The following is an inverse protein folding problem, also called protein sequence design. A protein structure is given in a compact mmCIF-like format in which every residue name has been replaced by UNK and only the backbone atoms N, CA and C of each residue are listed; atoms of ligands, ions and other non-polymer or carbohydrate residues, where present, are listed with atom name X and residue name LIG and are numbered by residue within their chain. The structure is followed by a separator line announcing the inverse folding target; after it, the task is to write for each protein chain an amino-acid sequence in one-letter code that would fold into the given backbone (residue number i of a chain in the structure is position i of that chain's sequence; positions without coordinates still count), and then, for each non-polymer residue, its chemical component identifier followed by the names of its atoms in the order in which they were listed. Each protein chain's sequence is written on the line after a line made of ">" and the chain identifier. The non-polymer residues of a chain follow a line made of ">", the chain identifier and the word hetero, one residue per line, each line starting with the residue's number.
data_IF_279464006052
#
_entry.id   IF_279464006052
#
_cell.length_a   1.000
_cell.length_b   1.000
_cell.length_c   1.000
_cell.angle_alpha   90.00
_cell.angle_beta   90.00
_cell.angle_gamma   90.00
#
_symmetry.space_group_name_H-M   'P 1'
#
loop_
_entity.id
_entity.type
_entity.pdbx_description
1 polymer ?
#
# COMPACT_ATOMS: atom_id res chain seq x y z
N UNK A 1 -1.74 -24.54 -1.17
CA UNK A 1 -0.90 -23.57 -1.09
C UNK A 1 -1.25 -22.76 0.06
N UNK A 2 0.25 -22.22 0.46
CA UNK A 2 -0.12 -21.18 1.84
C UNK A 2 -1.01 -19.67 1.60
N UNK A 3 -1.81 -19.51 2.40
CA UNK A 3 -2.65 -18.47 1.89
C UNK A 3 -1.22 -16.87 2.40
N UNK A 4 -1.41 -16.03 1.44
CA UNK A 4 -0.54 -14.87 1.99
C UNK A 4 -1.51 -13.46 2.80
N UNK A 5 -2.52 -14.07 2.85
CA UNK A 5 -3.16 -13.24 3.88
C UNK A 5 -4.74 -13.91 4.10
N UNK A 6 -5.02 -13.85 5.36
CA UNK A 6 -6.65 -14.31 6.21
C UNK A 6 -6.89 -13.52 6.89
N UNK A 7 -8.00 -13.06 6.54
CA UNK A 7 -9.10 -12.44 7.58
C UNK A 7 -10.02 -12.65 7.57
N UNK A 8 -10.12 -13.25 9.12
CA UNK A 8 -11.95 -13.73 9.73
C UNK A 8 -12.62 -12.88 10.60
N UNK A 9 -13.38 -12.39 10.13
CA UNK A 9 -14.78 -11.86 10.71
C UNK A 9 -13.41 -11.09 11.93
N UNK A 10 -12.60 -10.13 11.34
CA UNK A 10 -12.42 -8.80 11.70
C UNK A 10 -13.32 -7.77 12.11
N UNK A 11 -12.76 -7.33 13.50
CA UNK A 11 -13.51 -5.99 13.91
C UNK A 11 -12.39 -5.04 15.35
N UNK A 12 -12.24 -3.73 14.54
CA UNK A 12 -10.95 -2.96 15.43
C UNK A 12 -11.76 -1.74 15.49
N UNK A 13 -11.74 -1.00 16.75
CA UNK A 13 -12.47 -0.04 17.21
C UNK A 13 -11.24 1.44 18.16
N UNK A 14 -11.12 1.80 17.82
CA UNK A 14 -10.60 3.13 18.57
C UNK A 14 -11.29 3.89 19.80
N UNK A 15 -11.16 3.70 21.27
CA UNK A 15 -12.49 3.67 22.33
C UNK A 15 -13.37 3.05 22.01
N UNK A 16 -14.29 3.86 21.71
CA UNK A 16 -15.58 3.47 21.45
C UNK A 16 -16.40 3.22 19.68
N UNK A 17 -15.61 4.06 19.35
CA UNK A 17 -16.00 4.30 18.27
C UNK A 17 -15.17 2.54 16.82
N UNK A 18 -16.31 2.17 16.68
CA UNK A 18 -15.96 1.12 15.34
C UNK A 18 -15.11 1.68 14.06
N UNK A 19 -14.21 1.00 13.73
CA UNK A 19 -13.68 1.74 12.13
C UNK A 19 -13.63 0.43 11.60
N UNK A 20 -13.26 -0.73 11.67
CA UNK A 20 -13.30 -1.90 10.87
C UNK A 20 -14.43 -2.61 11.73
N UNK A 21 -15.43 -3.26 10.91
CA UNK A 21 -16.44 -3.87 10.90
C UNK A 21 -16.49 -5.57 9.97
N UNK A 22 -16.26 -6.72 11.05
CA UNK A 22 -16.59 -7.83 10.28
C UNK A 22 -15.87 -8.30 8.80
N UNK A 23 -14.42 -7.43 8.99
CA UNK A 23 -13.98 -7.50 7.60
C UNK A 23 -13.31 -9.27 7.65
N UNK A 24 -13.52 -9.81 6.49
CA UNK A 24 -13.39 -10.91 5.47
C UNK A 24 -12.51 -10.98 4.31
N UNK A 25 -11.05 -11.29 4.45
CA UNK A 25 -10.64 -11.53 2.70
C UNK A 25 -9.71 -12.73 3.02
N UNK A 26 -9.41 -12.87 2.32
CA UNK A 26 -8.38 -14.30 1.67
C UNK A 26 -7.69 -13.89 0.48
N UNK A 27 -6.29 -14.22 0.42
CA UNK A 27 -5.16 -13.75 -0.84
C UNK A 27 -4.61 -14.56 -0.72
N UNK A 28 -4.81 -15.54 -1.83
CA UNK A 28 -3.98 -16.84 -1.64
C UNK A 28 -2.95 -16.83 -2.87
N UNK A 29 -2.87 -15.86 -3.51
CA UNK A 29 -2.03 -15.86 -4.39
C UNK A 29 -0.53 -14.78 -3.86
N UNK A 30 0.67 -15.70 -4.48
CA UNK A 30 2.49 -14.83 -3.77
C UNK A 30 2.45 -13.96 -4.45
N UNK A 31 1.93 -13.03 -5.58
CA UNK A 31 1.85 -12.42 -6.54
C UNK A 31 0.63 -12.05 -6.84
N UNK A 32 0.65 -10.69 -7.61
CA UNK A 32 -0.48 -9.92 -7.66
C UNK A 32 -0.39 -8.36 -7.23
N UNK A 33 -1.44 -7.50 -7.67
CA UNK A 33 -1.37 -6.04 -6.94
C UNK A 33 -3.06 -6.38 -6.71
N UNK A 34 -3.43 -5.69 -5.15
CA UNK A 34 -4.54 -5.74 -4.76
C UNK A 34 -4.84 -4.05 -4.84
N UNK A 35 -5.74 -3.49 -5.05
CA UNK A 35 -6.51 -2.04 -5.26
C UNK A 35 -7.34 -2.33 -4.01
N UNK A 36 -7.09 -1.10 -2.63
CA UNK A 36 -8.05 -1.56 -1.64
C UNK A 36 -8.35 0.17 -2.11
N UNK A 37 -9.52 0.74 -1.86
CA UNK A 37 -9.94 1.66 -2.54
C UNK A 37 -11.15 1.92 -1.36
N UNK A 38 -10.99 3.55 -0.89
CA UNK A 38 -12.44 3.91 -0.30
C UNK A 38 -12.31 5.38 0.26
N UNK A 39 -13.12 5.85 0.69
CA UNK A 39 -13.16 7.32 1.42
C UNK A 39 -12.34 7.51 1.89
N UNK A 40 -11.93 8.58 2.97
CA UNK A 40 -11.23 9.64 3.68
C UNK A 40 -11.84 9.03 5.09
N UNK A 41 -10.95 8.12 5.72
CA UNK A 41 -11.92 8.08 7.24
C UNK A 41 -12.39 6.87 7.32
N UNK A 42 -12.46 5.68 5.73
CA UNK A 42 -13.21 4.52 5.65
C UNK A 42 -12.31 3.37 6.39
N UNK A 43 -10.95 3.68 7.16
CA UNK A 43 -10.12 2.67 7.51
C UNK A 43 -9.57 1.87 7.05
N UNK A 44 -8.75 2.87 5.62
CA UNK A 44 -7.75 1.78 5.06
C UNK A 44 -6.00 2.27 5.97
N UNK A 45 -5.95 2.90 6.41
CA UNK A 45 -4.61 3.09 7.38
C UNK A 45 -4.57 2.04 8.43
N UNK A 46 -6.15 2.22 9.13
CA UNK A 46 -6.39 0.96 10.10
C UNK A 46 -6.23 -0.33 9.43
N UNK A 47 -6.63 -0.60 8.31
CA UNK A 47 -6.92 -1.98 7.75
C UNK A 47 -4.97 -2.52 7.83
N UNK A 48 -4.43 -1.44 7.03
CA UNK A 48 -3.18 -1.80 7.17
C UNK A 48 -2.31 -2.51 8.00
N UNK A 49 -2.17 -1.24 8.92
CA UNK A 49 -1.84 -1.45 10.87
C UNK A 49 -2.40 -2.82 11.23
N UNK A 50 -3.55 -3.47 10.93
CA UNK A 50 -3.79 -4.67 11.83
C UNK A 50 -2.97 -5.93 10.67
N UNK A 51 -2.59 -5.38 9.33
CA UNK A 51 -1.76 -6.86 8.41
C UNK A 51 -0.42 -6.30 9.22
N UNK A 52 -0.14 -5.33 9.47
CA UNK A 52 1.56 -4.81 10.04
C UNK A 52 1.25 -5.68 11.70
N UNK A 53 0.12 -6.00 12.17
CA UNK A 53 0.14 -6.27 13.33
C UNK A 53 0.62 -5.24 14.47
N UNK A 54 0.15 -3.94 14.42
CA UNK A 54 0.52 -2.86 15.15
C UNK A 54 -0.66 -2.67 15.52
N UNK A 55 -1.68 -3.21 15.09
CA UNK A 55 -3.34 -3.11 15.69
C UNK A 55 -3.72 -4.25 16.16
N UNK A 56 -4.22 -4.44 17.21
CA UNK A 56 -4.99 -5.96 17.30
C UNK A 56 -6.24 -5.82 16.98
N UNK A 57 -7.06 -6.50 16.43
CA UNK A 57 -8.32 -6.68 16.23
C UNK A 57 -9.23 -7.12 17.90
N UNK A 58 -9.93 -6.04 18.28
CA UNK A 58 -10.83 -7.14 19.18
C UNK A 58 -11.77 -8.11 19.26
N UNK A 59 -11.84 -8.57 17.96
CA UNK A 59 -12.47 -9.73 17.51
C UNK A 59 -11.91 -10.16 16.27
N UNK A 60 -12.62 -11.63 15.95
CA UNK A 60 -11.84 -12.19 14.50
C UNK A 60 -10.07 -12.69 14.75
N UNK A 61 -9.92 -12.92 13.88
CA UNK A 61 -8.15 -13.33 13.42
C UNK A 61 -8.23 -13.21 12.29
N UNK A 62 -6.27 -12.80 12.53
CA UNK A 62 -5.31 -12.25 11.29
C UNK A 62 -4.33 -13.18 11.01
N UNK A 63 -3.85 -13.42 9.93
CA UNK A 63 -2.71 -14.37 9.55
C UNK A 63 -2.30 -14.14 8.17
N UNK A 64 -1.28 -13.63 8.25
CA UNK A 64 -0.12 -13.33 7.50
C UNK A 64 0.62 -14.88 6.70
N UNK A 65 0.86 -15.29 5.61
CA UNK A 65 1.63 -16.61 5.66
C UNK A 65 1.32 -17.72 6.73
N UNK A 66 0.14 -18.27 6.83
CA UNK A 66 -0.27 -18.84 7.79
C UNK A 66 -0.07 -18.75 9.19
N UNK A 67 0.66 -17.44 9.77
CA UNK A 67 0.75 -16.91 11.06
C UNK A 67 0.34 -15.84 11.31
N UNK A 68 0.40 -15.23 12.57
CA UNK A 68 0.35 -13.79 13.53
C UNK A 68 0.93 -12.65 12.72
N UNK A 69 0.35 -11.73 12.60
CA UNK A 69 0.96 -10.75 11.71
C UNK A 69 2.63 -10.72 12.21
N UNK A 70 2.81 -10.25 14.01
CA UNK A 70 3.94 -9.76 14.73
C UNK A 70 4.70 -11.11 14.08
N UNK A 71 4.74 -12.27 14.03
CA UNK A 71 5.53 -13.54 13.36
C UNK A 71 5.83 -13.42 12.15
N UNK A 72 5.26 -12.04 10.97
CA UNK A 72 5.48 -12.35 9.55
C UNK A 72 5.74 -11.09 9.32
N UNK A 73 6.33 -10.04 10.24
CA UNK A 73 6.59 -8.92 9.71
C UNK A 73 7.90 -8.95 8.80
N UNK A 74 8.67 -9.76 9.22
CA UNK A 74 10.12 -9.50 7.98
C UNK A 74 10.02 -10.58 6.76
N UNK A 75 8.95 -10.59 6.44
CA UNK A 75 8.07 -11.26 5.28
C UNK A 75 7.17 -9.46 4.18
N UNK A 76 6.96 -8.71 5.67
CA UNK A 76 6.28 -7.63 5.22
C UNK A 76 7.35 -6.00 4.63
N UNK A 77 6.83 -5.20 3.61
CA UNK A 77 7.76 -3.99 3.46
C UNK A 77 6.32 -3.39 3.34
N UNK A 78 7.17 -2.28 4.03
CA UNK A 78 5.55 -0.89 4.53
C UNK A 78 6.24 0.14 3.70
N UNK A 79 5.46 0.88 3.63
CA UNK A 79 5.85 2.39 2.57
C UNK A 79 4.15 3.08 3.08
N UNK A 80 4.63 3.78 4.41
CA UNK A 80 4.00 4.26 5.09
C UNK A 80 3.05 5.58 4.13
N UNK A 81 1.78 6.66 4.03
CA UNK A 81 2.02 7.78 3.62
C UNK A 81 3.20 8.77 4.30
N UNK A 82 3.35 9.44 3.57
CA UNK A 82 4.33 10.81 4.14
C UNK A 82 3.50 11.72 4.69
N UNK A 83 3.53 12.16 6.18
CA UNK A 83 3.01 12.84 6.76
C UNK A 83 4.20 13.42 7.93
N UNK A 84 5.40 14.31 7.97
CA UNK A 84 5.95 14.25 9.18
C UNK A 84 7.67 13.80 9.00
N UNK A 85 7.90 13.18 7.99
CA UNK A 85 9.53 13.27 7.33
C UNK A 85 9.85 14.58 7.35
N UNK A 86 10.91 15.19 8.12
CA UNK A 86 11.75 15.92 8.02
C UNK A 86 13.21 15.54 6.62
N UNK A 87 12.64 16.68 5.62
CA UNK A 87 13.14 16.10 4.64
C UNK A 87 14.89 16.99 4.35
N UNK A 88 14.82 18.37 5.43
CA UNK A 88 16.09 19.14 5.44
C UNK A 88 16.75 18.34 6.48
N UNK A 89 16.53 17.17 7.15
CA UNK A 89 17.78 15.97 7.66
C UNK A 89 18.79 15.76 6.81
N UNK A 90 19.53 15.95 6.91
CA UNK A 90 21.09 15.57 5.99
C UNK A 90 21.40 13.97 6.29
N UNK A 91 20.28 13.13 5.59
CA UNK A 91 20.48 11.58 5.50
C UNK A 91 20.78 11.53 4.13
N UNK A 92 21.71 10.56 3.69
CA UNK A 92 21.46 9.88 1.94
C UNK A 92 20.23 9.22 1.77
N UNK A 93 20.01 9.00 0.54
CA UNK A 93 19.64 8.07 -0.04
C UNK A 93 20.21 6.70 0.67
N UNK A 94 20.91 6.50 0.11
CA UNK A 94 21.40 4.73 0.42
C UNK A 94 21.45 4.70 2.15
N UNK A 95 21.79 5.83 3.28
CA UNK A 95 21.03 5.78 4.36
C UNK A 95 19.71 5.44 4.88
N UNK A 96 18.62 6.24 4.02
CA UNK A 96 17.19 5.56 4.12
C UNK A 96 17.15 4.17 3.72
N UNK A 97 17.59 3.99 2.60
CA UNK A 97 17.08 2.43 2.21
C UNK A 97 18.01 1.47 3.15
N UNK A 98 19.20 1.28 3.77
CA UNK A 98 19.58 1.16 4.50
C UNK A 98 18.79 0.51 5.56
N UNK A 99 18.01 1.74 6.47
CA UNK A 99 16.81 1.64 8.04
C UNK A 99 15.88 0.93 7.35
N UNK A 100 15.86 0.09 6.43
CA UNK A 100 14.56 -1.51 6.02
C UNK A 100 15.37 -2.39 6.82
N UNK A 101 16.70 -2.21 6.80
CA UNK A 101 17.60 -3.67 7.33
C UNK A 101 17.47 -3.97 8.67
N UNK A 102 17.21 -2.83 9.57
CA UNK A 102 17.64 -2.50 11.19
C UNK A 102 16.61 -4.14 11.57
N UNK A 103 15.78 -4.33 11.33
CA UNK A 103 14.85 -5.60 11.93
C UNK A 103 15.54 -6.89 11.75
N UNK A 104 16.81 -6.53 10.49
CA UNK A 104 17.67 -8.27 10.24
C UNK A 104 18.89 -8.15 11.31
N UNK A 105 19.43 -6.24 10.58
CA UNK A 105 21.31 -6.45 11.46
C UNK A 105 20.83 -6.43 13.02
N UNK A 106 19.59 -5.82 13.49
CA UNK A 106 18.89 -5.68 15.36
C UNK A 106 19.51 -4.34 15.47
N UNK A 107 19.29 -3.62 16.83
CA UNK A 107 19.91 -2.61 17.08
C UNK A 107 21.19 -2.01 17.58
N UNK A 108 21.38 -1.32 17.08
CA UNK A 108 23.23 -1.08 17.12
C UNK A 108 24.01 -1.79 16.78
N UNK A 109 23.96 -3.05 15.64
CA UNK A 109 25.06 -3.76 14.98
C UNK A 109 25.12 -3.10 14.00
N UNK A 110 26.22 -2.99 13.34
CA UNK A 110 26.75 -2.73 12.22
C UNK A 110 26.22 -3.46 10.71
N UNK A 111 25.68 -3.18 9.88
CA UNK A 111 25.22 -3.69 8.71
C UNK A 111 26.11 -4.52 8.15
N UNK A 112 25.59 -5.69 7.58
CA UNK A 112 26.90 -6.86 7.13
C UNK A 112 26.77 -6.15 5.84
N UNK A 113 27.41 -7.15 4.92
CA UNK A 113 27.51 -6.93 3.58
C UNK A 113 26.37 -7.45 2.79
N UNK A 114 25.59 -8.48 3.24
CA UNK A 114 24.68 -9.22 2.54
C UNK A 114 22.87 -7.83 2.92
N UNK A 115 23.14 -6.91 3.87
CA UNK A 115 22.40 -5.53 4.41
C UNK A 115 22.95 -4.54 3.02
N UNK A 116 24.10 -4.47 3.04
CA UNK A 116 24.32 -3.52 1.72
C UNK A 116 23.93 -3.99 0.41
N UNK A 117 24.05 -5.15 0.23
CA UNK A 117 23.58 -5.99 -0.97
C UNK A 117 22.03 -5.76 -1.25
N UNK A 118 21.52 -6.11 -0.03
CA UNK A 118 20.11 -6.09 -0.26
C UNK A 118 19.35 -4.47 -0.41
N UNK A 119 20.03 -3.09 0.00
CA UNK A 119 20.27 -2.24 -0.50
C UNK A 119 20.06 -1.53 -1.86
N UNK A 120 21.63 -1.69 -2.21
CA UNK A 120 22.21 -1.95 -3.61
C UNK A 120 20.99 -1.92 -4.68
N UNK A 121 20.47 -3.70 -4.39
CA UNK A 121 19.45 -4.43 -5.22
C UNK A 121 18.41 -3.67 -5.35
N UNK A 122 17.88 -3.17 -4.16
CA UNK A 122 16.32 -2.72 -3.66
C UNK A 122 16.39 -0.77 -4.71
N UNK A 123 17.90 -0.29 -4.48
CA UNK A 123 17.84 0.78 -5.38
C UNK A 123 17.75 0.50 -6.35
N UNK A 124 18.75 -0.58 -7.12
CA UNK A 124 18.59 -0.74 -8.82
C UNK A 124 17.09 -1.52 -8.94
N UNK A 125 16.39 -1.82 -8.21
CA UNK A 125 15.21 -1.93 -8.57
C UNK A 125 14.05 -0.90 -8.82
N UNK A 126 14.16 0.18 -8.47
CA UNK A 126 13.41 1.16 -8.40
C UNK A 126 14.37 2.68 -9.17
N UNK A 127 15.43 2.18 -9.85
CA UNK A 127 16.17 2.86 -10.49
C UNK A 127 16.92 3.88 -9.66
N UNK A 128 16.97 3.73 -9.04
CA UNK A 128 17.32 4.94 -8.00
C UNK A 128 19.17 5.19 -7.16
N UNK A 129 20.07 3.62 -7.75
CA UNK A 129 21.54 3.33 -7.19
C UNK A 129 21.73 4.52 -7.62
N UNK A 130 22.24 5.25 -8.67
CA UNK A 130 23.07 6.65 -9.04
C UNK A 130 22.70 7.91 -8.27
N UNK A 131 21.85 7.91 -7.15
CA UNK A 131 21.24 8.93 -6.06
C UNK A 131 21.86 8.54 -5.10
N UNK A 132 22.33 7.72 -4.69
CA UNK A 132 22.80 7.03 -3.33
C UNK A 132 23.20 7.63 -2.33
N UNK A 133 24.40 8.79 -3.21
CA UNK A 133 24.88 9.22 -2.05
C UNK A 133 24.39 10.81 -1.92
N UNK A 134 23.21 11.17 -2.66
CA UNK A 134 22.31 12.40 -2.93
C UNK A 134 21.71 12.68 -1.33
N UNK A 135 21.69 13.39 -0.70
CA UNK A 135 20.42 13.57 0.52
C UNK A 135 19.10 13.51 -0.15
N UNK A 136 18.36 13.11 0.71
CA UNK A 136 16.66 12.47 0.50
C UNK A 136 16.31 14.23 -0.18
N UNK A 137 16.36 15.09 0.69
CA UNK A 137 15.39 16.48 1.08
C UNK A 137 16.05 17.15 -0.70
N UNK A 138 16.88 16.51 -1.46
CA UNK A 138 17.31 17.07 -2.95
C UNK A 138 16.68 16.35 -4.00
N UNK A 139 15.73 15.76 -3.79
CA UNK A 139 15.14 14.56 -4.42
C UNK A 139 13.57 15.34 -4.76
N UNK A 140 12.72 14.71 -6.48
CA UNK A 140 11.83 14.95 -6.51
C UNK A 140 10.92 13.95 -5.53
N UNK A 141 9.32 14.57 -5.59
CA UNK A 141 8.53 13.70 -5.32
C UNK A 141 8.33 12.43 -5.56
N UNK A 142 8.40 12.35 -6.54
CA UNK A 142 8.43 11.01 -6.93
C UNK A 142 9.74 10.11 -7.16
N UNK A 143 10.99 10.27 -7.30
CA UNK A 143 12.30 9.94 -6.39
C UNK A 143 11.97 9.68 -4.84
N UNK A 144 11.25 10.74 -4.56
CA UNK A 144 11.55 10.33 -2.74
C UNK A 144 10.87 9.20 -2.83
N UNK A 145 9.64 8.94 -3.06
CA UNK A 145 9.08 7.90 -3.45
C UNK A 145 9.32 6.32 -3.64
N UNK A 146 10.11 6.75 -4.74
CA UNK A 146 10.94 5.69 -5.08
C UNK A 146 11.79 4.86 -4.00
N UNK A 147 12.73 5.81 -3.79
CA UNK A 147 13.57 5.34 -2.36
C UNK A 147 12.64 4.76 -0.80
N UNK A 148 11.34 5.02 -0.80
CA UNK A 148 11.05 5.00 0.26
C UNK A 148 10.46 3.03 -0.53
N UNK A 149 10.41 3.08 -1.30
CA UNK A 149 9.93 1.77 -2.19
C UNK A 149 11.10 0.75 -2.11
N UNK A 150 12.55 1.37 -2.34
CA UNK A 150 13.64 0.71 -2.39
C UNK A 150 13.75 0.25 -0.85
N UNK A 151 13.57 1.08 0.45
CA UNK A 151 13.51 1.07 1.68
C UNK A 151 12.84 -0.08 2.29
N UNK A 152 11.64 -0.41 1.48
CA UNK A 152 10.69 -1.34 1.94
C UNK A 152 10.87 -2.75 1.05
N UNK A 153 11.62 -2.62 -0.08
CA UNK A 153 12.00 -3.71 -0.86
C UNK A 153 13.43 -4.50 -0.53
N UNK A 154 14.21 -3.48 0.43
CA UNK A 154 15.48 -3.60 1.18
C UNK A 154 14.65 -5.08 2.49
N UNK A 155 14.20 -5.11 2.98
CA UNK A 155 13.56 -6.06 3.93
C UNK A 155 13.42 -7.31 2.86
N UNK A 156 13.23 -7.57 1.51
CA UNK A 156 13.16 -9.01 1.01
C UNK A 156 11.86 -9.10 1.12
N UNK A 157 11.22 -8.50 1.23
CA UNK A 157 9.26 -9.32 1.79
C UNK A 157 8.70 -10.12 0.48
N UNK A 158 7.80 -10.37 0.81
CA UNK A 158 6.87 -11.44 0.02
C UNK A 158 5.65 -10.73 -0.17
N UNK A 159 5.15 -9.55 0.86
CA UNK A 159 3.59 -8.52 0.34
C UNK A 159 4.46 -7.08 0.87
N UNK A 160 4.09 -6.87 -0.22
CA UNK A 160 4.32 -4.83 0.01
C UNK A 160 3.07 -4.08 0.14
N UNK A 161 2.88 -3.59 1.42
CA UNK A 161 1.29 -2.86 1.84
C UNK A 161 2.19 -1.69 1.36
N UNK A 162 1.30 -0.98 1.00
CA UNK A 162 1.16 1.03 -0.25
C UNK A 162 0.10 1.34 0.72
N UNK A 163 0.79 2.62 1.52
CA UNK A 163 -0.71 3.43 1.89
C UNK A 163 -0.28 4.93 1.53
N UNK A 164 -1.34 5.18 0.73
CA UNK A 164 -1.21 6.42 -0.59
C UNK A 164 -0.41 6.56 -1.16
N UNK A 165 0.57 5.62 -1.91
CA UNK A 165 1.97 5.79 -2.33
C UNK A 165 2.29 7.28 -3.68
N UNK A 166 0.36 7.19 -4.01
CA UNK A 166 0.60 8.20 -5.20
C UNK A 166 0.27 9.85 -5.04
N UNK A 167 -0.38 9.78 -3.39
CA UNK A 167 -0.49 10.97 -2.62
C UNK A 167 0.29 12.48 -2.94
N UNK A 168 0.36 13.60 -3.46
CA UNK A 168 1.44 14.31 -3.55
C UNK A 168 2.06 14.04 -4.66
N UNK A 169 2.21 13.55 -5.49
CA UNK A 169 2.75 13.26 -6.96
C UNK A 169 2.14 13.58 -8.33
N UNK A 170 2.20 14.76 -9.18
CA UNK A 170 2.03 15.11 -10.29
C UNK A 170 1.80 13.71 -11.54
N UNK A 171 0.73 13.90 -12.65
CA UNK A 171 0.15 12.50 -13.50
C UNK A 171 1.22 11.84 -14.06
N UNK A 172 2.07 12.47 -14.11
CA UNK A 172 3.96 11.83 -15.04
C UNK A 172 4.22 10.74 -13.80
N UNK A 173 4.90 11.61 -12.75
CA UNK A 173 5.05 10.30 -11.61
C UNK A 173 4.30 9.62 -10.96
N UNK A 174 2.85 9.51 -11.40
CA UNK A 174 2.21 8.82 -10.46
C UNK A 174 2.07 7.64 -11.57
N UNK A 175 1.74 7.94 -13.36
CA UNK A 175 2.36 6.84 -13.90
C UNK A 175 3.86 5.76 -14.27
N UNK A 176 4.39 6.76 -13.77
CA UNK A 176 5.74 5.89 -13.46
C UNK A 176 5.93 5.35 -12.18
N UNK A 177 5.14 5.14 -11.34
CA UNK A 177 5.09 4.85 -10.01
C UNK A 177 4.11 3.12 -10.39
N UNK A 178 2.95 3.50 -10.77
CA UNK A 178 2.42 2.43 -11.12
C UNK A 178 3.26 1.54 -12.24
N UNK A 179 3.79 1.86 -13.74
CA UNK A 179 4.81 0.75 -13.98
C UNK A 179 5.52 0.33 -13.15
N UNK A 180 6.41 1.18 -12.50
CA UNK A 180 7.09 0.23 -11.23
C UNK A 180 6.27 -0.82 -10.30
N UNK A 181 5.27 -0.94 -9.98
CA UNK A 181 4.00 -1.98 -9.01
C UNK A 181 4.33 -3.08 -9.94
N UNK A 182 3.61 -2.33 -11.25
CA UNK A 182 3.37 -3.33 -12.35
C UNK A 182 4.48 -4.33 -12.37
N UNK A 183 5.99 -4.00 -12.58
CA UNK A 183 6.72 -4.97 -12.29
C UNK A 183 7.17 -5.96 -11.55
N UNK A 184 6.84 -5.17 -10.30
CA UNK A 184 6.88 -5.44 -8.81
C UNK A 184 5.84 -6.99 -8.65
N UNK A 185 4.59 -6.96 -9.09
CA UNK A 185 3.76 -7.68 -8.57
C UNK A 185 3.75 -8.80 -9.77
N UNK A 186 4.77 -9.10 -10.29
CA UNK A 186 5.08 -10.25 -10.68
C UNK A 186 5.70 -11.27 -9.76
N UNK A 187 6.50 -10.28 -8.90
CA UNK A 187 8.13 -10.85 -8.23
C UNK A 187 7.14 -11.07 -6.31
N UNK A 188 6.05 -10.22 -6.29
CA UNK A 188 5.41 -10.71 -4.48
C UNK A 188 3.73 -9.97 -5.01
N UNK A 189 3.20 -10.48 -3.63
CA UNK A 189 2.11 -9.74 -3.52
C UNK A 189 2.08 -8.08 -3.01
N UNK A 190 1.45 -7.52 -3.51
CA UNK A 190 1.03 -6.16 -3.09
C UNK A 190 -0.17 -5.62 -3.03
N UNK A 191 -0.18 -5.30 -1.93
CA UNK A 191 -1.64 -4.15 -1.42
C UNK A 191 -1.36 -2.73 -1.57
N UNK A 192 -2.33 -1.94 -1.99
CA UNK A 192 -1.82 -0.38 -2.13
C UNK A 192 -3.09 0.33 -1.88
N UNK A 193 -3.21 1.21 -0.89
CA UNK A 193 -4.76 1.54 -0.70
C UNK A 193 -4.28 2.97 -1.30
N UNK A 194 -5.46 3.52 -1.67
CA UNK A 194 -5.68 4.86 -2.19
C UNK A 194 -7.25 5.16 -2.51
N UNK A 195 -7.55 7.19 -2.85
CA UNK A 195 -8.40 6.84 -2.87
C UNK A 195 -8.78 7.71 -4.38
N UNK A 196 -7.50 7.28 -5.12
CA UNK A 196 -7.87 7.66 -6.67
C UNK A 196 -8.38 6.16 -7.33
N UNK A 197 -9.68 6.24 -7.96
CA UNK A 197 -9.78 5.38 -8.82
C UNK A 197 -9.39 5.08 -10.28
N UNK A 198 -8.91 6.18 -10.85
CA UNK A 198 -8.54 6.10 -12.47
C UNK A 198 -7.33 5.06 -12.29
N UNK A 199 -6.59 5.22 -11.35
CA UNK A 199 -5.31 4.74 -11.35
C UNK A 199 -5.42 3.51 -11.17
N UNK A 200 -6.25 2.75 -9.91
CA UNK A 200 -6.74 1.26 -9.89
C UNK A 200 -7.30 1.22 -11.10
N UNK A 201 -8.13 1.20 -12.30
CA UNK A 201 -8.81 0.28 -13.02
C UNK A 201 -7.64 0.01 -14.02
N UNK A 202 -6.67 0.32 -14.00
CA UNK A 202 -5.73 0.21 -15.22
C UNK A 202 -4.48 -0.73 -14.69
N UNK A 203 -4.04 -0.84 -13.62
CA UNK A 203 -2.60 -1.33 -13.07
C UNK A 203 -3.08 -2.54 -12.13
N UNK A 204 -4.09 -2.50 -11.24
CA UNK A 204 -4.26 -3.73 -10.45
C UNK A 204 -4.87 -4.53 -11.09
N UNK A 205 -4.91 -6.07 -10.38
CA UNK A 205 -5.54 -7.61 -10.71
C UNK A 205 -6.62 -7.24 -9.81
N UNK A 206 -7.15 -6.79 -8.67
CA UNK A 206 -7.98 -7.07 -8.07
C UNK A 206 -8.35 -5.69 -7.19
N UNK A 207 -9.55 -5.90 -7.36
CA UNK A 207 -9.96 -4.74 -6.01
C UNK A 207 -10.87 -4.97 -4.82
N UNK A 208 -10.96 -3.91 -4.05
CA UNK A 208 -11.71 -4.19 -2.39
C UNK A 208 -12.14 -2.75 -2.18
N UNK A 209 -13.15 -2.74 -2.11
CA UNK A 209 -14.05 -1.43 -1.63
C UNK A 209 -14.31 -1.76 -0.33
N UNK A 210 -13.37 -0.51 0.71
CA UNK A 210 -13.28 -0.39 2.34
C UNK A 210 -13.80 0.67 2.87
N UNK A 211 -15.25 0.98 3.23
CA UNK A 211 -15.57 1.92 4.66
C UNK A 211 -16.40 1.18 5.52
N UNK A 212 -15.49 1.09 6.24
CA UNK A 212 -15.58 0.32 7.91
C UNK A 212 -16.24 -1.21 7.59
N UNK A 213 -16.30 -1.57 6.50
CA UNK A 213 -17.16 -3.36 5.61
C UNK A 213 -16.09 -3.21 4.67
N UNK A 214 -15.57 -4.70 4.52
CA UNK A 214 -14.94 -4.07 2.80
C UNK A 214 -15.86 -5.27 2.15
N UNK A 215 -15.44 -5.01 0.77
CA UNK A 215 -16.46 -6.04 -0.22
C UNK A 215 -14.96 -5.97 -1.40
N UNK A 216 -14.69 -7.09 -1.21
CA UNK A 216 -13.75 -8.23 -2.37
C UNK A 216 -14.20 -8.52 -3.81
N UNK A 217 -13.15 -7.74 -4.26
CA UNK A 217 -13.92 -8.58 -5.92
C UNK A 217 -12.39 -9.66 -6.60
N UNK A 218 -12.51 -10.12 -6.94
CA UNK A 218 -11.55 -11.09 -7.76
C UNK A 218 -11.53 -10.94 -9.12
N UNK A 219 -11.98 -9.59 -9.36
CA UNK A 219 -11.78 -9.07 -10.75
C UNK A 219 -11.08 -7.21 -10.67
N UNK A 220 -11.10 -7.02 -11.48
CA UNK A 220 -11.09 -5.57 -12.41
C UNK A 220 -12.36 -4.56 -11.71
N UNK A 221 -13.40 -5.37 -12.03
CA UNK A 221 -14.92 -5.18 -12.09
C UNK A 221 -15.39 -4.92 -10.90
N UNK A 222 -16.15 -3.75 -10.31
CA UNK A 222 -17.01 -3.36 -9.59
C UNK A 222 -17.73 -3.29 -9.59
N UNK A 223 -18.84 -3.83 -9.22
CA UNK A 223 -20.49 -3.26 -8.91
C UNK A 223 -20.81 -2.35 -8.57
N UNK A 224 -21.41 -1.14 -9.40
CA UNK A 224 -21.81 0.11 -9.24
C UNK A 224 -23.00 0.02 -7.66
N UNK A 225 -23.20 -1.03 -7.48
CA UNK A 225 -23.89 -1.08 -5.69
C UNK A 225 -22.44 -1.04 -4.78
N UNK A 226 -21.99 -1.58 -4.93
CA UNK A 226 -20.67 -1.84 -3.92
C UNK A 226 -20.00 -0.73 -3.95
N UNK A 227 -19.52 0.05 -4.86
CA UNK A 227 -19.13 1.46 -5.12
C UNK A 227 -20.18 2.80 -4.31
N UNK A 228 -21.20 2.67 -5.14
CA UNK A 228 -22.30 3.82 -3.99
C UNK A 228 -22.57 3.40 -2.70
N UNK A 229 -22.47 1.98 -2.50
CA UNK A 229 -22.41 1.80 -0.69
C UNK A 229 -21.37 2.23 0.08
N UNK A 230 -20.18 1.97 -0.81
CA UNK A 230 -18.75 2.56 -0.42
C UNK A 230 -18.18 3.88 -0.08
N UNK A 231 -18.63 4.91 -1.25
CA UNK A 231 -18.61 6.10 -1.46
C UNK A 231 -19.76 7.11 -0.58
N UNK A 232 -21.38 6.23 -0.59
CA UNK A 232 -22.10 7.01 -0.04
C UNK A 232 -22.85 8.01 -0.82
N UNK A 233 -22.26 7.72 -1.99
CA UNK A 233 -22.96 8.80 -3.42
C UNK A 233 -22.49 8.07 -4.89
N UNK A 234 -23.93 8.17 -5.39
CA UNK A 234 -24.05 7.65 -7.17
C UNK A 234 -22.58 7.85 -7.59
N UNK A 235 -22.06 6.89 -8.25
CA UNK A 235 -20.53 7.05 -8.54
C UNK A 235 -20.99 5.97 -10.22
N UNK A 236 -20.20 7.29 -11.32
CA UNK A 236 -20.62 6.63 -12.83
C UNK A 236 -18.93 6.22 -12.71
N UNK A 237 -19.08 4.64 -13.39
CA UNK A 237 -17.69 4.83 -13.66
C UNK A 237 -17.54 5.03 -15.13
N UNK A 238 -16.34 4.94 -15.23
CA UNK A 238 -15.48 5.27 -17.01
C UNK A 238 -15.44 3.84 -16.95
N UNK A 239 -15.67 3.78 -18.49
CA UNK A 239 -15.34 3.07 -19.34
C UNK A 239 -14.25 3.67 -20.34
N UNK A 240 -12.81 2.83 -20.51
CA UNK A 240 -11.71 3.35 -21.38
C UNK A 240 -12.10 3.58 -22.45
N UNK A 241 -11.80 5.15 -22.83
CA UNK A 241 -12.05 5.74 -24.50
C UNK A 241 -12.55 7.14 -25.00
N UNK A 242 -13.28 7.72 -24.19
CA UNK A 242 -13.41 9.17 -23.76
C UNK A 242 -13.71 9.65 -22.56
N UNK A 243 -13.50 11.17 -22.48
CA UNK A 243 -13.73 11.76 -20.94
C UNK A 243 -15.30 11.65 -20.53
N UNK A 244 -15.66 10.94 -19.54
CA UNK A 244 -16.47 10.87 -19.04
C UNK A 244 -16.64 11.21 -17.30
N UNK A 245 -17.74 12.42 -16.69
CA UNK A 245 -17.66 12.59 -15.54
C UNK A 245 -17.73 11.36 -14.84
N UNK A 246 -16.94 11.65 -13.35
CA UNK A 246 -16.88 10.51 -12.12
C UNK A 246 -18.16 11.02 -11.64
N UNK A 247 -18.82 12.02 -11.53
CA UNK A 247 -19.88 12.55 -10.79
C UNK A 247 -21.17 13.00 -11.53
N UNK A 248 -22.25 12.15 -11.40
CA UNK A 248 -23.58 13.22 -11.95
C UNK A 248 -23.62 14.61 -10.87
N UNK A 249 -23.89 15.57 -12.19
CA UNK A 249 -24.30 16.57 -11.46
C UNK A 249 -25.47 16.55 -10.44
N UNK A 250 -25.35 17.26 -9.55
CA UNK A 250 -26.73 17.64 -8.24
C UNK A 250 -27.32 18.57 -8.96
N UNK A 251 -28.57 18.64 -9.80
CA UNK A 251 -29.39 19.08 -10.60
C UNK A 251 -29.89 19.71 -8.69
N UNK A 252 -30.04 20.90 -8.54
CA UNK A 252 -30.53 21.62 -7.10
C UNK A 252 -31.85 21.33 -7.63
N UNK A 253 -32.73 20.94 -7.05
CA UNK A 253 -33.88 21.44 -6.82
C UNK A 253 -34.35 22.76 -5.87
N UNK A 254 -35.29 23.15 -6.38
CA UNK A 254 -35.40 24.88 -6.13
C UNK A 254 -35.92 24.80 -4.64
#
# INVERSE_FOLDING_TARGET
>A
MEKVIELKDVWVRYGNQTILEGINLELKEPNGLLGIIGPNGGGKTTFLKVLLGLLKPYRGSVKLFGKPPEKSRELVGYVPRYKGFDFDFPISVWEVVLTGRMSHTGLLKNYREEDRKAAEDALKTVEMFEYRDRQIGQLSGGQRQRVFIARALATNPKLLLLDEPNSGLDPHMQDELYRLLDRLKHKMAIIMVTHDLSAVSVYVDKIACLNRKLHYHNSKEIPIEDLEATYQCPVELIAHGMPHRVLSNHEGNP
#
